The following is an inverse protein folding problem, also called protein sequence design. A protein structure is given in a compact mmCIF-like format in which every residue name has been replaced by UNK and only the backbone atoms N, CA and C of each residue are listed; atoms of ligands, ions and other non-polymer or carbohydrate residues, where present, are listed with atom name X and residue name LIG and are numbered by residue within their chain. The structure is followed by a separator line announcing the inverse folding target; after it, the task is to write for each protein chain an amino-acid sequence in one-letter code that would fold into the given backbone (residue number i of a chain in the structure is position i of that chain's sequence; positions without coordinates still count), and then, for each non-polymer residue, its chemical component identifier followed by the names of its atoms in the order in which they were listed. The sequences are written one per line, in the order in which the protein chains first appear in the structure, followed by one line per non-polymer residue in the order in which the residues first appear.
data_IF_452879605701
#
_entry.id   IF_452879605701
#
_cell.length_a   1.000
_cell.length_b   1.000
_cell.length_c   1.000
_cell.angle_alpha   90.00
_cell.angle_beta   90.00
_cell.angle_gamma   90.00
#
_symmetry.space_group_name_H-M   'P 1'
#
loop_
_entity.id
_entity.type
_entity.pdbx_description
1 polymer ?
#
# COMPACT_ATOMS: atom_id res chain seq x y z
N UNK A 1 2.18 48.75 16.96
CA UNK A 1 1.86 48.03 17.29
C UNK A 1 1.41 46.88 16.56
N UNK A 2 0.30 47.25 15.76
CA UNK A 2 -0.77 46.49 15.15
C UNK A 2 -0.26 45.71 13.83
N UNK A 3 1.24 46.31 12.84
CA UNK A 3 1.76 46.02 11.74
C UNK A 3 2.75 44.75 12.66
N UNK A 4 3.33 44.51 13.63
CA UNK A 4 3.82 43.33 14.28
C UNK A 4 2.63 42.31 14.48
N UNK A 5 1.99 42.31 14.96
CA UNK A 5 1.23 41.27 14.71
C UNK A 5 0.45 40.85 13.71
N UNK A 6 -0.34 41.51 13.19
CA UNK A 6 -0.57 41.09 11.42
C UNK A 6 0.76 40.05 11.11
N UNK A 7 1.96 40.37 10.65
CA UNK A 7 3.32 40.04 10.32
C UNK A 7 3.37 38.46 11.62
N UNK A 8 3.01 38.12 12.61
CA UNK A 8 3.35 37.12 13.12
C UNK A 8 2.01 36.11 12.99
N UNK A 9 0.91 36.76 12.87
CA UNK A 9 -0.20 35.86 12.70
C UNK A 9 0.04 35.31 10.86
N UNK A 10 0.30 36.30 10.07
CA UNK A 10 0.96 35.91 8.02
C UNK A 10 1.73 34.78 8.62
N UNK A 11 2.74 34.52 9.72
CA UNK A 11 4.21 33.62 9.47
C UNK A 11 3.83 32.32 10.84
N UNK A 12 3.00 32.65 11.24
CA UNK A 12 2.21 31.03 11.93
C UNK A 12 1.41 30.96 10.88
N UNK A 13 0.09 31.29 9.99
CA UNK A 13 -0.45 31.02 8.79
C UNK A 13 0.36 30.22 8.04
N UNK A 14 1.37 30.70 7.05
CA UNK A 14 2.44 30.18 6.67
C UNK A 14 3.02 29.01 7.12
N UNK A 15 3.26 28.83 8.70
CA UNK A 15 4.04 27.51 9.06
C UNK A 15 2.75 26.12 9.13
N UNK A 16 1.75 26.64 9.07
CA UNK A 16 0.18 25.62 9.21
C UNK A 16 0.24 25.25 7.82
N UNK A 17 0.50 25.94 6.86
CA UNK A 17 -0.11 25.44 5.56
C UNK A 17 1.38 24.78 4.97
N UNK A 18 2.62 24.89 5.29
CA UNK A 18 3.40 24.01 5.21
C UNK A 18 3.27 22.75 5.58
N UNK A 19 3.00 22.47 6.44
CA UNK A 19 2.07 21.38 7.27
C UNK A 19 1.52 20.36 6.68
N UNK A 20 0.37 20.57 5.92
CA UNK A 20 -0.71 20.64 5.66
C UNK A 20 -0.23 20.15 3.62
N UNK A 21 1.11 20.81 3.21
CA UNK A 21 1.46 19.92 2.15
C UNK A 21 2.19 18.80 1.74
N UNK A 22 1.39 17.62 2.06
CA UNK A 22 1.81 16.32 0.99
C UNK A 22 2.71 15.07 1.64
N UNK A 23 2.16 15.07 2.74
CA UNK A 23 1.90 13.21 2.97
C UNK A 23 1.59 12.57 2.04
N UNK A 24 2.25 11.74 1.14
CA UNK A 24 2.30 10.83 0.04
C UNK A 24 1.55 9.73 0.90
N UNK A 25 1.77 9.66 2.24
CA UNK A 25 0.84 8.16 2.73
C UNK A 25 -0.46 8.44 4.34
N UNK A 26 -0.88 7.90 4.22
CA UNK A 26 -1.69 7.96 5.53
C UNK A 26 -1.02 7.44 6.81
N UNK A 27 -1.47 7.70 8.34
CA UNK A 27 -0.89 7.56 9.49
C UNK A 27 -1.17 6.48 9.41
N UNK A 28 -2.17 5.72 8.87
CA UNK A 28 -2.13 4.12 9.40
C UNK A 28 -1.08 3.24 8.07
N UNK A 29 -1.24 3.83 7.21
CA UNK A 29 0.04 3.09 6.00
C UNK A 29 1.34 3.34 7.26
N UNK A 30 1.65 4.58 7.12
CA UNK A 30 3.34 4.44 8.02
C UNK A 30 3.52 3.56 9.49
N UNK A 31 2.17 3.81 10.16
CA UNK A 31 2.39 2.70 11.34
C UNK A 31 2.56 1.28 11.20
N UNK A 32 1.47 0.75 9.47
CA UNK A 32 1.65 -0.38 9.21
C UNK A 32 2.89 -0.75 8.70
N UNK A 33 3.54 -0.05 7.79
CA UNK A 33 4.86 -0.12 7.00
C UNK A 33 5.84 -0.60 7.72
N UNK A 34 5.56 0.62 9.06
CA UNK A 34 7.33 0.37 10.44
C UNK A 34 7.07 -0.87 11.11
N UNK A 35 5.86 -1.32 11.27
CA UNK A 35 5.64 -2.41 11.72
C UNK A 35 5.77 -3.62 10.79
N UNK A 36 6.38 -3.70 9.94
CA UNK A 36 6.16 -5.02 9.13
C UNK A 36 8.10 -4.97 8.83
N UNK A 37 8.90 -3.81 8.69
CA UNK A 37 10.14 -3.66 9.30
C UNK A 37 10.72 -4.21 10.25
N UNK A 38 9.64 -4.60 11.17
CA UNK A 38 10.29 -5.31 12.33
C UNK A 38 9.89 -6.63 12.63
N UNK A 39 9.10 -6.79 11.77
CA UNK A 39 8.40 -8.13 11.74
C UNK A 39 9.21 -9.70 10.94
N UNK A 40 9.99 -10.43 11.57
CA UNK A 40 10.44 -11.19 11.01
C UNK A 40 9.94 -11.85 10.13
N UNK A 41 10.71 -12.17 8.98
CA UNK A 41 10.62 -12.77 7.26
C UNK A 41 11.34 -13.84 7.32
N UNK A 42 11.06 -14.57 6.26
CA UNK A 42 11.52 -15.84 6.20
C UNK A 42 11.44 -16.41 4.72
N UNK A 43 12.21 -17.31 4.25
CA UNK A 43 11.88 -17.59 2.72
C UNK A 43 11.21 -19.39 3.03
N UNK A 44 10.42 -19.08 3.59
CA UNK A 44 9.42 -20.39 3.95
C UNK A 44 7.86 -19.25 3.61
N UNK A 45 7.81 -18.24 3.86
CA UNK A 45 6.76 -17.01 4.17
C UNK A 45 5.94 -17.12 2.48
N UNK A 46 4.61 -17.23 3.07
CA UNK A 46 3.48 -17.03 1.96
C UNK A 46 2.71 -15.80 2.27
N UNK A 47 3.56 -14.42 1.37
CA UNK A 47 2.97 -13.11 1.93
C UNK A 47 1.05 -12.86 1.03
N UNK A 48 0.32 -12.47 1.57
CA UNK A 48 -0.51 -12.38 1.44
C UNK A 48 -0.49 -10.53 1.26
N UNK A 49 -0.29 -9.87 -0.34
CA UNK A 49 0.31 -8.38 -0.60
C UNK A 49 -1.09 -7.86 -0.64
N UNK A 50 -1.06 -6.32 -0.59
CA UNK A 50 -2.42 -5.51 -1.00
C UNK A 50 -3.22 -4.88 0.05
N UNK A 51 -4.50 -4.27 -0.21
CA UNK A 51 -4.60 -3.25 0.29
C UNK A 51 -5.61 -3.53 1.42
N UNK A 52 -6.48 -2.86 1.81
CA UNK A 52 -7.69 -3.08 2.56
C UNK A 52 -8.57 -4.75 2.74
N UNK A 53 -8.47 -4.99 1.43
CA UNK A 53 -8.86 -6.26 1.69
C UNK A 53 -8.35 -7.58 2.47
N UNK A 54 -6.89 -7.52 1.59
CA UNK A 54 -6.00 -8.42 2.02
C UNK A 54 -5.63 -8.11 3.72
N UNK A 55 -5.57 -6.91 4.14
CA UNK A 55 -5.81 -6.15 5.53
C UNK A 55 -6.25 -6.94 6.54
N UNK A 56 -7.88 -6.87 6.43
CA UNK A 56 -9.36 -7.83 6.96
C UNK A 56 -9.06 -8.79 7.06
N UNK A 57 -8.40 -9.86 6.55
CA UNK A 57 -8.10 -11.11 6.60
C UNK A 57 -7.18 -11.95 7.54
N UNK A 58 -7.86 -12.86 8.17
CA UNK A 58 -6.83 -13.51 9.28
C UNK A 58 -6.04 -14.55 8.34
N UNK A 59 -5.63 -14.17 7.75
CA UNK A 59 -4.86 -15.79 6.60
C UNK A 59 -4.09 -16.83 7.33
N UNK A 60 -3.25 -16.47 8.46
CA UNK A 60 -2.42 -17.88 8.64
C UNK A 60 -4.06 -18.53 9.63
N UNK A 61 -4.88 -18.08 10.29
CA UNK A 61 -5.85 -18.98 10.67
C UNK A 61 -6.79 -19.88 9.38
N UNK A 62 -6.77 -19.09 8.82
CA UNK A 62 -8.04 -19.23 7.51
C UNK A 62 -7.01 -20.37 6.89
N UNK A 63 -6.09 -20.32 6.85
CA UNK A 63 -5.39 -21.44 6.01
C UNK A 63 -4.54 -22.61 6.68
N UNK A 64 -4.67 -22.37 8.12
CA UNK A 64 -4.15 -23.43 8.96
C UNK A 64 -2.78 -23.34 9.19
N UNK A 65 -2.26 -22.05 8.77
CA UNK A 65 -0.72 -21.70 8.35
C UNK A 65 0.17 -20.78 8.91
N UNK A 66 0.86 -20.91 9.42
CA UNK A 66 1.21 -20.32 10.69
C UNK A 66 2.77 -19.08 9.57
N UNK A 67 3.43 -19.91 8.35
CA UNK A 67 3.61 -19.40 7.33
C UNK A 67 3.13 -18.30 6.61
N UNK A 68 2.23 -18.40 6.52
CA UNK A 68 1.49 -17.13 6.11
C UNK A 68 1.32 -15.85 6.99
N UNK A 69 1.62 -14.61 6.02
CA UNK A 69 1.81 -13.25 6.73
C UNK A 69 0.70 -12.40 5.94
N UNK A 70 0.02 -11.44 6.59
CA UNK A 70 -1.23 -10.37 6.00
C UNK A 70 0.31 -9.39 6.13
N UNK A 71 -0.38 -8.71 5.09
CA UNK A 71 0.57 -7.28 4.65
C UNK A 71 0.01 -6.88 3.54
N UNK A 72 -1.27 -6.64 4.12
CA UNK A 72 -2.38 -5.37 3.51
C UNK A 72 -2.29 -4.58 4.42
N UNK A 73 -2.66 -3.84 3.56
CA UNK A 73 -2.90 -2.14 4.15
C UNK A 73 -3.97 -1.21 3.87
N UNK A 74 -4.72 -0.97 4.08
CA UNK A 74 -6.16 -0.16 4.21
C UNK A 74 -5.67 1.22 3.34
N UNK A 75 -6.54 1.61 2.09
CA UNK A 75 -6.51 2.51 1.29
C UNK A 75 -4.94 2.26 0.28
N UNK A 76 -4.24 1.62 0.45
CA UNK A 76 -2.83 1.14 -0.40
C UNK A 76 -3.32 1.15 -1.78
N UNK A 77 -2.37 1.79 -3.01
CA UNK A 77 -2.59 1.77 -4.06
C UNK A 77 -1.12 1.32 -4.44
N UNK A 78 -1.36 0.71 -5.69
CA UNK A 78 0.10 0.35 -6.46
C UNK A 78 1.01 1.07 -6.53
N UNK A 79 0.92 2.53 -6.15
CA UNK A 79 2.14 3.77 -6.18
C UNK A 79 2.77 3.61 -5.34
N UNK A 80 1.61 3.14 -3.90
CA UNK A 80 2.28 3.32 -2.54
C UNK A 80 2.65 2.34 -2.38
N UNK A 81 2.16 1.22 -2.42
CA UNK A 81 2.78 0.02 -2.37
C UNK A 81 4.20 -0.30 -2.62
N UNK A 82 4.61 0.71 -4.05
CA UNK A 82 6.42 0.45 -3.90
C UNK A 82 7.26 1.19 -3.26
N UNK A 83 6.75 1.79 -2.25
CA UNK A 83 7.80 2.34 -1.41
C UNK A 83 8.01 1.69 -0.60
N UNK A 84 7.26 0.21 0.29
CA UNK A 84 7.20 -0.33 0.99
C UNK A 84 7.10 -1.93 0.28
N UNK A 85 7.58 -2.42 -1.18
CA UNK A 85 7.86 -3.35 -1.46
C UNK A 85 9.49 -3.83 -0.75
N UNK A 86 10.30 -2.92 -0.55
CA UNK A 86 11.60 -3.51 -0.07
C UNK A 86 10.91 -4.55 1.40
N UNK A 87 10.66 -4.12 2.13
CA UNK A 87 9.88 -4.63 3.28
C UNK A 87 9.32 -6.31 3.04
N UNK A 88 8.88 -6.29 1.94
CA UNK A 88 8.17 -7.47 1.53
C UNK A 88 9.34 -8.91 0.91
N UNK A 89 10.31 -8.49 -0.15
CA UNK A 89 11.44 -8.74 -0.74
C UNK A 89 12.83 -9.15 0.11
N UNK A 90 12.69 -8.63 1.29
CA UNK A 90 13.77 -8.56 2.12
C UNK A 90 13.68 -10.26 3.07
N UNK A 91 12.54 -10.88 2.50
CA UNK A 91 12.90 -12.17 3.48
C UNK A 91 13.03 -13.56 2.50
N UNK A 92 12.52 -12.70 1.00
CA UNK A 92 12.97 -13.47 -0.08
C UNK A 92 11.84 -14.56 0.26
N UNK A 93 10.11 -14.47 0.27
CA UNK A 93 9.36 -15.35 0.69
C UNK A 93 9.53 -16.13 -0.37
N UNK A 94 8.74 -17.32 -0.07
CA UNK A 94 8.32 -18.73 -1.03
C UNK A 94 7.19 -18.35 -2.05
N UNK A 95 6.44 -17.28 -1.68
CA UNK A 95 5.27 -16.98 -2.90
C UNK A 95 4.78 -15.83 -2.04
N UNK A 96 3.83 -14.71 -2.78
CA UNK A 96 3.32 -13.36 -2.97
C UNK A 96 2.44 -13.88 -3.43
N UNK A 97 1.06 -13.30 -2.90
CA UNK A 97 -0.67 -13.47 -3.79
C UNK A 97 -0.78 -11.84 -3.95
N UNK A 98 -0.70 -11.11 -4.76
CA UNK A 98 -0.84 -9.28 -4.96
C UNK A 98 -2.35 -9.20 -5.29
N UNK A 99 -2.91 -8.75 -4.39
CA UNK A 99 -4.62 -7.96 -4.53
C UNK A 99 -4.42 -6.11 -4.28
N UNK A 100 -4.14 -5.44 -5.56
CA UNK A 100 -4.26 -4.07 -5.85
C UNK A 100 -4.72 -3.55 -7.11
N UNK A 101 -5.14 -2.28 -7.13
CA UNK A 101 -5.26 -1.33 -8.15
C UNK A 101 -7.27 -0.71 -7.68
N UNK A 102 -7.91 -1.27 -7.22
CA UNK A 102 -9.41 -0.67 -6.34
C UNK A 102 -9.44 0.68 -5.86
N UNK A 103 -8.20 0.80 -5.17
CA UNK A 103 -8.01 2.21 -4.47
C UNK A 103 -7.26 3.10 -5.74
N UNK A 104 -6.98 2.74 -6.63
CA UNK A 104 -6.07 3.65 -7.44
C UNK A 104 -7.32 3.84 -8.54
N UNK A 105 -8.15 2.83 -9.03
CA UNK A 105 -9.56 2.90 -10.13
C UNK A 105 -10.43 4.34 -9.36
N UNK A 106 -11.13 3.79 -7.54
CA UNK A 106 -11.49 5.05 -6.92
C UNK A 106 -11.12 6.17 -6.86
N UNK A 107 -9.40 6.64 -7.02
CA UNK A 107 -8.51 7.47 -7.22
C UNK A 107 -8.95 8.02 -8.46
N UNK A 108 -9.46 7.68 -9.33
CA UNK A 108 -9.43 8.38 -10.81
C UNK A 108 -8.12 8.10 -11.77
N UNK A 109 -7.55 6.90 -11.10
CA UNK A 109 -6.13 6.76 -11.93
C UNK A 109 -6.50 6.09 -13.56
N UNK A 110 -5.83 6.49 -14.20
CA UNK A 110 -5.92 5.51 -15.84
C UNK A 110 -6.06 4.28 -15.33
N UNK A 111 -6.05 3.27 -16.13
CA UNK A 111 -5.84 1.93 -16.22
C UNK A 111 -4.20 1.35 -16.88
N UNK A 112 -3.39 2.33 -17.65
CA UNK A 112 -2.69 2.53 -18.53
C UNK A 112 -1.79 3.22 -16.74
N UNK A 113 -2.19 3.87 -16.27
CA UNK A 113 -1.15 3.84 -14.84
C UNK A 113 -1.04 3.09 -14.16
N UNK A 114 -2.24 2.41 -13.74
CA UNK A 114 -2.25 1.18 -12.55
C UNK A 114 -1.62 0.05 -13.19
N UNK A 115 -1.70 -0.37 -14.58
CA UNK A 115 -1.20 -1.25 -14.97
C UNK A 115 0.26 -1.10 -14.80
N UNK A 116 1.00 0.01 -15.19
CA UNK A 116 2.36 0.39 -15.17
C UNK A 116 3.17 0.44 -14.20
N UNK A 117 2.45 0.77 -12.87
CA UNK A 117 2.49 0.50 -11.63
C UNK A 117 2.80 -0.93 -11.29
N UNK A 118 2.00 -1.72 -11.59
CA UNK A 118 1.25 -3.77 -11.03
C UNK A 118 2.51 -3.92 -12.01
N UNK A 119 3.22 -3.37 -12.95
CA UNK A 119 4.38 -4.14 -13.49
C UNK A 119 5.49 -3.86 -13.03
N UNK A 120 6.18 -2.37 -12.59
CA UNK A 120 7.06 -2.06 -11.75
C UNK A 120 7.16 -2.78 -10.80
N UNK A 121 6.47 -3.24 -9.60
CA UNK A 121 5.83 -4.30 -8.50
C UNK A 121 6.30 -5.27 -8.90
N UNK A 122 5.57 -6.07 -10.21
CA UNK A 122 6.20 -7.28 -10.25
C UNK A 122 7.77 -7.32 -10.78
N UNK A 123 8.16 -6.14 -11.51
CA UNK A 123 9.84 -6.40 -11.59
C UNK A 123 10.55 -6.40 -10.42
N UNK A 124 10.23 -5.83 -9.68
CA UNK A 124 10.95 -5.35 -8.56
C UNK A 124 10.92 -6.58 -7.67
N UNK A 125 9.25 -7.12 -7.45
CA UNK A 125 10.12 -8.68 -7.02
C UNK A 125 10.72 -9.55 -7.74
N UNK A 126 10.76 -9.54 -9.10
CA UNK A 126 11.16 -10.47 -9.26
C UNK A 126 13.16 -9.89 -9.79
N UNK A 127 13.64 -9.27 -9.88
CA UNK A 127 14.35 -8.34 -9.45
C UNK A 127 15.04 -8.71 -7.94
N UNK A 128 14.13 -8.58 -7.05
CA UNK A 128 14.77 -8.35 -5.29
C UNK A 128 14.69 -9.88 -4.89
N UNK A 129 13.79 -10.37 -5.50
CA UNK A 129 13.27 -11.94 -5.05
C UNK A 129 13.19 -13.31 -5.79
N UNK A 130 14.12 -13.16 -6.33
CA UNK A 130 14.21 -13.84 -7.60
C UNK A 130 13.52 -15.28 -7.61
N UNK A 131 13.23 -15.99 -6.95
CA UNK A 131 13.01 -17.56 -6.15
C UNK A 131 11.61 -17.42 -5.91
N UNK A 132 10.78 -16.15 -5.65
CA UNK A 132 9.66 -16.36 -5.36
C UNK A 132 8.68 -16.24 -6.17
N UNK A 133 7.61 -16.90 -6.49
CA UNK A 133 6.43 -16.82 -6.91
C UNK A 133 5.51 -15.75 -6.62
N UNK A 134 5.37 -15.27 -7.90
CA UNK A 134 4.45 -13.87 -7.64
C UNK A 134 2.98 -14.91 -8.04
N UNK A 135 2.11 -14.24 -7.74
CA UNK A 135 0.91 -14.60 -8.29
C UNK A 135 -0.35 -13.33 -8.04
N UNK A 136 -0.60 -12.76 -9.31
CA UNK A 136 -1.29 -11.42 -9.42
C UNK A 136 -3.06 -12.09 -9.00
N UNK A 137 -3.48 -11.15 -8.09
CA UNK A 137 -5.05 -12.02 -8.37
C UNK A 137 -5.66 -10.49 -9.12
N UNK A 138 -6.71 -10.75 -9.84
CA UNK A 138 -7.74 -10.19 -10.41
C UNK A 138 -8.91 -8.94 -9.31
N UNK A 139 -8.51 -7.65 -9.65
CA UNK A 139 -9.87 -7.37 -8.73
C UNK A 139 -11.44 -7.83 -9.82
N UNK A 140 -11.91 -7.99 -8.52
CA UNK A 140 -13.64 -8.56 -8.94
C UNK A 140 -13.92 -7.31 -9.41
N UNK A 141 -15.38 -8.10 -10.03
CA UNK A 141 -16.50 -6.88 -10.50
C UNK A 141 -17.19 -6.08 -9.39
N UNK A 142 -17.36 -4.95 -9.79
CA UNK A 142 -17.55 -3.78 -8.70
C UNK A 142 -19.37 -4.19 -9.29
N UNK A 143 -20.36 -4.27 -8.05
CA UNK A 143 -21.65 -4.04 -7.89
C UNK A 143 -22.09 -2.76 -8.28
N UNK A 144 -22.47 -2.18 -9.51
CA UNK A 144 -22.91 -1.18 -9.83
C UNK A 144 -23.73 -0.14 -8.71
N UNK A 145 -24.82 -1.20 -7.88
CA UNK A 145 -25.34 -0.38 -7.12
C UNK A 145 -24.48 0.46 -5.85
N UNK A 146 -23.78 0.07 -5.61
CA UNK A 146 -22.80 0.80 -4.80
C UNK A 146 -22.19 2.09 -5.06
N UNK A 147 -21.75 2.99 -6.69
CA UNK A 147 -21.62 3.54 -6.71
C UNK A 147 -19.99 4.57 -6.30
N UNK A 148 -19.19 3.54 -5.69
CA UNK A 148 -18.15 4.24 -5.35
C UNK A 148 -16.81 4.08 -6.37
N UNK A 149 -17.14 3.43 -7.63
CA UNK A 149 -16.19 3.21 -8.14
C UNK A 149 -16.45 3.80 -10.10
N UNK A 150 -17.87 4.21 -9.90
CA UNK A 150 -18.71 4.39 -11.52
C UNK A 150 -18.11 5.93 -11.68
N UNK A 151 -17.36 5.71 -12.96
CA UNK A 151 -17.87 6.35 -14.01
C UNK A 151 -16.73 5.56 -15.10
#
# INVERSE_FOLDING_TARGET
MMKKIMLSIYLLCACTTLQAQGRKHTTFFDQRATLFEVLPTSKKDIIFLGNSITNGGEWAELLDNPHVKNRGISGDRADTMLDRLHVITKGKPAKIFLLIGINDLSGGRSIEEIAKNIDEIAERIKKESPSTRLYLQSVLPLNPKFNMFVD
#
